data_IF_623475683839
#
_entry.id   IF_623475683839
#
_cell.length_a   1.000
_cell.length_b   1.000
_cell.length_c   1.000
_cell.angle_alpha   90.00
_cell.angle_beta   90.00
_cell.angle_gamma   90.00
#
_symmetry.space_group_name_H-M   'P 1'
#
loop_
_entity.id
_entity.type
_entity.pdbx_description
1 polymer ?
#
# COMPACT_ATOMS: atom_id res chain seq x y z
N UNK A 1 9.31 -26.28 36.49
CA UNK A 1 10.34 -26.79 36.13
C UNK A 1 10.00 -27.54 34.91
N UNK A 2 8.72 -28.10 34.42
CA UNK A 2 7.59 -28.32 33.33
C UNK A 2 7.12 -27.59 31.91
N UNK A 3 7.18 -26.21 32.44
CA UNK A 3 7.28 -25.41 31.56
C UNK A 3 7.85 -25.16 30.79
N UNK A 4 9.08 -25.07 30.85
CA UNK A 4 10.48 -24.81 29.46
C UNK A 4 10.56 -25.75 28.84
N UNK A 5 10.55 -26.75 29.11
CA UNK A 5 10.60 -27.89 28.60
C UNK A 5 9.50 -28.50 27.26
N UNK A 6 8.12 -28.00 27.72
CA UNK A 6 6.74 -27.55 26.88
C UNK A 6 6.79 -27.47 25.50
N UNK A 7 7.99 -25.97 25.99
CA UNK A 7 8.20 -25.03 25.51
C UNK A 7 9.09 -25.24 24.23
N UNK A 8 9.88 -25.54 24.95
CA UNK A 8 11.16 -26.30 23.84
C UNK A 8 11.05 -27.34 23.08
N UNK A 9 9.83 -28.29 23.59
CA UNK A 9 9.31 -29.37 22.78
C UNK A 9 8.82 -28.88 21.39
N UNK A 10 7.74 -27.97 22.08
CA UNK A 10 6.64 -26.97 21.00
C UNK A 10 7.47 -26.48 19.79
N UNK A 11 8.37 -25.94 20.07
CA UNK A 11 9.41 -25.17 19.21
C UNK A 11 9.81 -25.96 18.42
N UNK A 12 10.55 -26.87 18.82
CA UNK A 12 11.40 -28.54 18.17
C UNK A 12 10.29 -28.44 17.27
N UNK A 13 9.32 -28.97 17.72
CA UNK A 13 7.77 -29.77 16.84
C UNK A 13 7.43 -29.00 15.67
N UNK A 14 7.45 -26.99 16.26
CA UNK A 14 7.37 -26.55 14.94
C UNK A 14 8.09 -26.35 14.25
N UNK A 15 9.74 -26.22 14.45
CA UNK A 15 10.93 -26.26 13.58
C UNK A 15 10.50 -28.19 12.40
N UNK A 16 10.41 -28.41 13.10
CA UNK A 16 10.64 -29.64 12.39
C UNK A 16 9.46 -29.89 11.15
N UNK A 17 8.15 -29.31 12.03
CA UNK A 17 6.62 -29.18 10.87
C UNK A 17 7.13 -28.46 9.79
N UNK A 18 7.70 -27.54 9.87
CA UNK A 18 8.14 -26.19 9.04
C UNK A 18 9.23 -26.83 8.03
N UNK A 19 10.51 -27.25 8.67
CA UNK A 19 11.37 -28.01 7.70
C UNK A 19 10.56 -29.14 6.79
N UNK A 20 10.08 -30.24 7.44
CA UNK A 20 9.50 -31.10 6.55
C UNK A 20 8.21 -30.41 5.00
N UNK A 21 7.42 -29.50 5.52
CA UNK A 21 6.67 -28.56 4.74
C UNK A 21 7.17 -28.34 3.65
N UNK A 22 8.63 -27.49 4.23
CA UNK A 22 9.51 -27.22 3.04
C UNK A 22 10.37 -27.85 2.13
N UNK A 23 10.58 -29.23 3.20
CA UNK A 23 11.91 -30.23 2.28
C UNK A 23 11.35 -30.98 1.46
N UNK A 24 10.27 -31.12 0.96
CA UNK A 24 9.58 -32.02 -0.27
C UNK A 24 8.72 -31.73 -1.32
N UNK A 25 8.74 -29.82 -1.79
CA UNK A 25 8.45 -29.55 -3.14
C UNK A 25 9.31 -28.95 -3.55
N UNK A 26 10.67 -29.91 -4.30
CA UNK A 26 10.63 -29.59 -5.39
C UNK A 26 10.34 -27.87 -6.40
N UNK A 27 10.35 -26.91 -6.00
CA UNK A 27 9.92 -25.71 -6.60
C UNK A 27 9.92 -26.56 -8.34
N UNK A 28 9.12 -26.50 -8.65
CA UNK A 28 9.08 -26.64 -10.49
C UNK A 28 8.54 -25.45 -10.89
N UNK A 29 9.30 -24.47 -11.25
CA UNK A 29 9.59 -23.23 -12.15
C UNK A 29 9.08 -23.66 -13.51
N UNK A 30 8.05 -22.04 -13.75
CA UNK A 30 7.83 -22.33 -15.11
C UNK A 30 8.57 -21.03 -15.93
N UNK A 31 8.59 -20.88 -17.02
CA UNK A 31 9.14 -20.08 -17.70
C UNK A 31 8.38 -19.30 -18.86
N UNK A 32 8.45 -18.07 -18.88
CA UNK A 32 7.04 -17.53 -20.03
C UNK A 32 8.07 -16.54 -20.60
N UNK A 33 8.32 -16.39 -21.85
CA UNK A 33 9.34 -15.43 -22.59
C UNK A 33 8.65 -13.94 -22.86
N UNK A 34 9.18 -12.77 -23.15
CA UNK A 34 8.83 -11.97 -23.38
C UNK A 34 7.39 -12.24 -24.69
N UNK A 35 7.85 -12.92 -25.82
CA UNK A 35 6.75 -13.46 -26.93
C UNK A 35 5.78 -13.66 -26.25
N UNK A 36 5.66 -14.83 -25.55
CA UNK A 36 4.70 -15.67 -24.77
C UNK A 36 3.93 -14.66 -24.00
N UNK A 37 4.52 -13.79 -23.21
CA UNK A 37 3.33 -12.67 -22.44
C UNK A 37 3.00 -11.51 -23.27
N UNK A 38 3.25 -11.20 -24.41
CA UNK A 38 2.84 -10.08 -25.07
C UNK A 38 1.59 -10.87 -26.52
N UNK A 39 1.78 -12.07 -26.31
CA UNK A 39 0.47 -12.56 -27.16
C UNK A 39 -0.21 -13.74 -26.12
N UNK A 40 -0.25 -13.18 -24.59
CA UNK A 40 -1.19 -13.45 -23.83
C UNK A 40 -2.43 -12.70 -24.09
N UNK A 41 -3.56 -13.61 -23.63
CA UNK A 41 -4.73 -12.92 -23.65
C UNK A 41 -4.90 -11.15 -22.42
N UNK A 42 -5.76 -10.12 -22.90
CA UNK A 42 -5.25 -9.20 -22.10
C UNK A 42 -5.80 -9.63 -20.40
N UNK A 43 -7.04 -10.23 -20.27
CA UNK A 43 -7.28 -10.25 -18.42
C UNK A 43 -5.46 -10.99 -18.30
N UNK A 44 -5.40 -12.46 -18.73
CA UNK A 44 -4.20 -13.07 -18.40
C UNK A 44 -2.69 -12.51 -18.05
N UNK A 45 -2.72 -11.86 -19.13
CA UNK A 45 -1.89 -11.21 -19.06
C UNK A 45 -1.58 -10.11 -17.68
N UNK A 46 -2.77 -9.56 -17.90
CA UNK A 46 -2.77 -7.92 -16.69
C UNK A 46 -2.64 -8.70 -14.82
N UNK A 47 -3.63 -9.85 -14.95
CA UNK A 47 -3.41 -10.55 -13.41
C UNK A 47 -2.14 -10.92 -13.58
N UNK A 48 -1.39 -11.64 -14.58
CA UNK A 48 0.39 -12.23 -14.11
C UNK A 48 0.86 -11.27 -13.86
N UNK A 49 1.14 -10.10 -14.38
CA UNK A 49 2.19 -9.22 -14.68
C UNK A 49 2.18 -8.12 -13.50
N UNK A 50 0.59 -7.62 -12.94
CA UNK A 50 0.33 -7.09 -11.97
C UNK A 50 0.13 -8.05 -10.46
N UNK A 51 0.56 -9.22 -10.75
CA UNK A 51 0.66 -9.63 -9.57
C UNK A 51 1.98 -10.80 -9.42
N UNK A 52 3.11 -10.32 -10.33
CA UNK A 52 4.41 -11.10 -10.18
C UNK A 52 5.47 -9.71 -9.35
N UNK A 53 4.84 -8.76 -9.48
CA UNK A 53 5.70 -7.74 -8.26
C UNK A 53 5.60 -8.10 -7.32
N UNK A 54 5.03 -9.16 -6.87
CA UNK A 54 4.64 -8.99 -5.19
C UNK A 54 3.96 -8.31 -4.57
N UNK A 55 4.02 -8.38 -3.13
CA UNK A 55 3.03 -7.42 -2.68
C UNK A 55 2.86 -6.05 -2.28
N UNK A 56 1.87 -5.49 -2.05
CA UNK A 56 2.42 -3.83 -2.51
C UNK A 56 1.21 -3.28 -1.47
N UNK A 57 1.71 -1.75 -0.80
CA UNK A 57 0.46 -0.99 0.15
C UNK A 57 -0.68 -0.62 -0.75
N UNK A 58 -1.98 -1.24 0.02
CA UNK A 58 -3.03 -0.99 -0.24
C UNK A 58 -3.45 0.97 0.38
N UNK A 59 -3.85 1.23 -0.59
CA UNK A 59 -4.13 3.18 0.04
C UNK A 59 -5.07 3.54 -0.79
N UNK A 60 -5.89 4.87 -0.13
CA UNK A 60 -7.03 5.30 -0.25
C UNK A 60 -5.97 6.92 -0.59
N UNK A 61 -6.43 7.31 -1.90
CA UNK A 61 -5.91 8.38 -1.97
C UNK A 61 -7.23 9.46 -2.24
N UNK A 62 -7.37 10.56 -0.97
CA UNK A 62 -8.09 11.56 -0.99
C UNK A 62 -7.83 12.76 -1.25
N UNK A 63 -8.77 13.26 -2.41
CA UNK A 63 -8.91 14.64 -2.90
C UNK A 63 -9.95 15.77 -2.84
N UNK A 64 -9.51 16.87 -2.92
CA UNK A 64 -10.91 17.81 -3.02
C UNK A 64 -10.63 18.65 -4.19
N UNK A 65 -11.84 18.79 -4.93
CA UNK A 65 -11.60 19.77 -5.90
C UNK A 65 -12.04 21.23 -5.52
N UNK A 66 -11.44 22.33 -6.75
CA UNK A 66 -11.55 23.52 -6.01
C UNK A 66 -13.05 24.29 -5.81
N UNK A 67 -14.06 23.58 -5.96
CA UNK A 67 -15.36 23.70 -6.20
C UNK A 67 -15.50 23.18 -4.36
N UNK A 68 -14.85 22.49 -3.52
CA UNK A 68 -14.87 21.66 -2.44
C UNK A 68 -15.36 20.40 -2.36
N UNK A 69 -15.46 19.35 -3.62
CA UNK A 69 -15.89 18.20 -3.85
C UNK A 69 -15.25 16.96 -3.73
N UNK A 70 -15.38 16.51 -2.28
CA UNK A 70 -14.18 15.24 -2.28
C UNK A 70 -14.61 14.80 -2.79
N UNK A 71 -12.94 13.62 -3.02
CA UNK A 71 -12.98 12.30 -3.99
C UNK A 71 -12.00 11.40 -3.48
N UNK A 72 -11.98 9.64 -3.52
CA UNK A 72 -11.65 8.70 -3.22
C UNK A 72 -10.81 8.14 -3.78
N UNK A 73 -10.07 7.55 -4.48
CA UNK A 73 -9.62 6.35 -5.23
C UNK A 73 -8.79 5.39 -4.55
N UNK A 74 -9.09 4.11 -4.53
CA UNK A 74 -7.64 3.06 -4.57
C UNK A 74 -6.26 3.20 -5.29
N UNK A 75 -5.26 2.73 -4.51
CA UNK A 75 -4.08 2.99 -5.25
C UNK A 75 -2.54 1.92 -4.39
N UNK A 76 -2.21 1.49 -5.70
CA UNK A 76 -1.32 0.25 -5.15
C UNK A 76 0.11 0.23 -5.30
N UNK A 77 0.37 1.45 -5.83
CA UNK A 77 1.38 1.81 -6.20
C UNK A 77 2.26 2.79 -5.02
N UNK A 78 1.64 3.36 -4.18
CA UNK A 78 2.73 4.15 -3.28
C UNK A 78 4.17 3.52 -2.76
N UNK A 79 4.88 4.52 -2.62
CA UNK A 79 6.02 4.05 -2.58
C UNK A 79 6.80 5.20 -2.09
N UNK A 80 7.85 4.78 -0.66
CA UNK A 80 9.06 5.93 -0.42
C UNK A 80 9.76 6.08 -1.43
N UNK A 81 10.27 7.01 -1.17
CA UNK A 81 11.33 7.66 -2.24
C UNK A 81 12.79 8.72 -1.31
N UNK A 82 12.27 9.14 -0.50
CA UNK A 82 13.26 9.64 1.03
C UNK A 82 13.08 10.22 2.47
N UNK A 83 13.62 10.38 3.44
CA UNK A 83 13.28 10.68 4.81
C UNK A 83 13.70 11.70 4.37
N UNK A 84 14.89 12.27 4.26
CA UNK A 84 15.68 13.75 4.07
C UNK A 84 15.53 14.11 2.88
N UNK A 85 14.83 15.21 2.26
CA UNK A 85 12.99 15.66 2.47
C UNK A 85 12.32 14.32 2.34
N UNK A 86 11.33 14.14 3.47
CA UNK A 86 9.83 12.97 2.98
C UNK A 86 9.36 13.36 2.34
N UNK A 87 9.74 12.44 1.48
CA UNK A 87 9.08 12.44 -0.09
C UNK A 87 8.76 11.06 0.00
N UNK A 88 7.36 10.70 -1.00
CA UNK A 88 6.58 9.62 -1.76
C UNK A 88 6.08 9.91 -3.08
N UNK A 89 6.02 9.08 -4.00
CA UNK A 89 5.59 8.95 -5.18
C UNK A 89 4.21 7.83 -5.36
N UNK A 90 3.94 7.70 -6.34
CA UNK A 90 2.71 6.87 -6.67
C UNK A 90 3.03 7.47 -8.35
N UNK A 91 2.03 6.06 -8.73
CA UNK A 91 1.69 6.03 -10.27
C UNK A 91 0.34 6.36 -10.64
N UNK A 92 0.07 7.43 -11.33
CA UNK A 92 -1.19 7.68 -11.79
C UNK A 92 -0.97 7.17 -13.21
N UNK A 93 -2.56 6.52 -13.42
CA UNK A 93 -2.73 5.63 -14.80
C UNK A 93 -2.36 6.93 -16.42
N UNK A 94 -2.93 6.71 -17.23
CA UNK A 94 -2.73 7.24 -18.21
C UNK A 94 -4.07 8.27 -18.48
N UNK A 95 -3.74 9.57 -18.37
CA UNK A 95 -4.87 10.55 -18.38
C UNK A 95 -6.35 10.50 -19.57
N UNK A 96 -5.75 10.16 -20.21
CA UNK A 96 -6.60 9.36 -21.71
C UNK A 96 -7.89 9.02 -21.42
N UNK A 97 -8.19 8.76 -20.21
CA UNK A 97 -9.60 8.98 -19.50
C UNK A 97 -9.65 9.64 -18.53
N UNK A 98 -10.27 10.87 -18.13
CA UNK A 98 -10.18 11.86 -17.17
C UNK A 98 -10.60 11.46 -16.02
N UNK A 99 -9.15 12.03 -14.54
CA UNK A 99 -9.26 11.63 -13.57
C UNK A 99 -9.01 12.46 -12.30
N UNK A 100 -10.49 12.48 -11.94
CA UNK A 100 -10.79 13.72 -10.61
C UNK A 100 -9.63 13.55 -9.58
N UNK A 101 -9.18 12.73 -9.34
CA UNK A 101 -7.88 12.33 -8.49
C UNK A 101 -6.44 13.22 -8.94
N UNK A 102 -6.55 13.20 -10.37
CA UNK A 102 -5.39 13.87 -10.97
C UNK A 102 -5.53 15.32 -11.10
N UNK A 103 -6.52 15.54 -11.84
CA UNK A 103 -7.26 16.83 -11.46
C UNK A 103 -7.39 17.74 -10.06
N UNK A 104 -7.96 17.07 -9.42
CA UNK A 104 -7.98 17.64 -7.88
C UNK A 104 -6.55 18.36 -7.55
N UNK A 105 -5.80 17.46 -8.21
CA UNK A 105 -3.58 17.43 -7.19
C UNK A 105 -3.33 18.32 -7.51
N UNK A 106 -3.53 18.63 -8.81
CA UNK A 106 -3.06 19.55 -10.26
C UNK A 106 -3.89 21.07 -9.77
N UNK A 107 -4.71 20.84 -9.59
CA UNK A 107 -5.37 22.64 -9.74
C UNK A 107 -5.48 22.76 -7.82
N UNK A 108 -5.27 22.17 -6.80
CA UNK A 108 -5.13 22.47 -5.63
C UNK A 108 -4.15 21.98 -4.62
N UNK A 109 -3.41 21.38 -5.29
CA UNK A 109 -1.86 21.09 -4.61
C UNK A 109 -1.58 19.98 -3.88
N UNK A 110 -2.31 19.45 -3.02
CA UNK A 110 -2.65 18.51 -2.01
C UNK A 110 -3.77 17.71 -1.86
N UNK A 111 -3.75 16.58 -1.60
CA UNK A 111 -4.16 15.06 -0.88
C UNK A 111 -3.62 14.61 0.33
N UNK A 112 -4.64 13.69 0.27
CA UNK A 112 -4.29 12.85 1.71
C UNK A 112 -3.82 11.27 1.12
N UNK A 113 -2.87 10.31 1.69
CA UNK A 113 -3.14 8.79 1.66
C UNK A 113 -2.97 8.06 2.96
N UNK A 114 -4.24 7.36 2.60
CA UNK A 114 -5.03 7.13 3.84
C UNK A 114 -4.74 5.31 3.78
N UNK A 115 -3.84 4.61 4.82
CA UNK A 115 -4.12 3.10 4.48
C UNK A 115 -5.08 2.29 5.12
N UNK A 116 -5.75 1.17 4.27
CA UNK A 116 -6.99 0.84 4.49
C UNK A 116 -6.69 -0.06 5.51
N UNK A 117 -7.32 -0.50 6.00
CA UNK A 117 -7.96 -1.46 6.86
C UNK A 117 -8.75 -3.14 6.16
N UNK A 118 -8.77 -4.11 7.21
CA UNK A 118 -9.49 -5.58 6.68
C UNK A 118 -11.13 -5.01 6.13
N UNK A 119 -11.67 -4.14 7.48
CA UNK A 119 -12.96 -3.95 6.98
C UNK A 119 -13.41 -2.98 6.28
N UNK A 120 -12.18 -2.30 5.39
CA UNK A 120 -12.61 -1.24 4.44
C UNK A 120 -12.45 -2.18 2.97
N UNK A 121 -12.29 -3.37 3.17
CA UNK A 121 -11.45 -3.94 2.04
C UNK A 121 -12.72 -3.25 0.47
N UNK A 122 -13.60 -3.73 0.92
CA UNK A 122 -15.10 -3.84 0.06
C UNK A 122 -15.16 -2.46 -0.74
N UNK A 123 -15.43 -1.44 0.33
CA UNK A 123 -15.50 -0.03 -0.08
C UNK A 123 -13.87 0.41 -0.87
N UNK A 124 -13.30 0.12 -0.29
CA UNK A 124 -12.23 0.73 -1.01
C UNK A 124 -11.49 -0.27 -2.61
N UNK A 125 -11.85 -1.29 -2.75
CA UNK A 125 -12.02 -1.81 -3.93
C UNK A 125 -13.33 -1.34 -4.70
N UNK A 126 -14.57 -0.95 -4.27
CA UNK A 126 -15.35 -0.11 -5.13
C UNK A 126 -14.80 1.35 -5.38
N UNK A 127 -13.98 1.75 -4.82
CA UNK A 127 -13.42 2.85 -5.47
C UNK A 127 -12.76 3.22 -6.85
N UNK A 128 -12.57 1.88 -7.54
CA UNK A 128 -11.68 1.69 -8.41
C UNK A 128 -12.84 1.70 -9.76
N UNK A 129 -13.86 1.29 -9.49
CA UNK A 129 -15.48 1.41 -10.39
C UNK A 129 -15.36 2.79 -11.37
N UNK A 130 -15.72 2.75 -12.36
CA UNK A 130 -15.41 4.13 -13.55
C UNK A 130 -16.83 4.72 -13.14
N UNK A 131 -17.04 5.89 -12.30
CA UNK A 131 -18.09 6.50 -12.07
C UNK A 131 -17.65 8.04 -12.77
N UNK A 132 -18.94 8.58 -13.57
CA UNK A 132 -19.19 9.48 -14.32
C UNK A 132 -18.22 10.77 -13.30
N UNK A 133 -17.80 11.53 -14.06
CA UNK A 133 -16.90 12.91 -13.52
C UNK A 133 -17.48 13.76 -12.87
N UNK A 134 -16.96 14.01 -11.95
CA UNK A 134 -17.70 14.46 -10.32
C UNK A 134 -18.66 13.89 -9.21
N UNK A 135 -18.70 12.45 -9.48
CA UNK A 135 -19.34 11.64 -8.52
C UNK A 135 -18.48 11.60 -7.50
N UNK A 136 -18.28 11.66 -6.52
CA UNK A 136 -17.34 11.06 -5.01
C UNK A 136 -17.57 9.94 -4.84
N UNK A 137 -16.77 8.85 -4.81
CA UNK A 137 -16.59 7.84 -4.28
C UNK A 137 -17.17 7.66 -3.24
N UNK A 138 -16.66 8.85 -2.29
CA UNK A 138 -17.87 8.62 -0.55
C UNK A 138 -19.02 8.59 -0.58
N UNK A 139 -19.40 9.13 -1.79
CA UNK A 139 -21.11 8.85 -2.13
C UNK A 139 -21.85 7.71 -2.35
N UNK A 140 -20.61 6.66 -2.76
CA UNK A 140 -20.91 5.39 -3.50
C UNK A 140 -20.40 4.41 -2.53
N UNK A 141 -19.89 4.57 -1.22
CA UNK A 141 -19.20 3.37 -0.87
C UNK A 141 -19.32 3.63 0.89
N UNK A 142 -19.31 3.23 1.53
CA UNK A 142 -19.86 3.46 3.32
C UNK A 142 -18.28 4.12 3.78
N UNK A 143 -17.34 4.38 2.95
CA UNK A 143 -16.36 5.36 3.32
C UNK A 143 -16.52 6.64 3.79
N UNK A 144 -16.31 7.10 5.00
CA UNK A 144 -16.64 8.72 5.85
C UNK A 144 -15.48 9.13 5.64
N UNK A 145 -15.87 10.57 5.22
CA UNK A 145 -14.78 11.47 5.22
C UNK A 145 -14.50 11.83 6.92
N UNK A 146 -12.82 12.78 6.77
CA UNK A 146 -12.54 12.81 7.97
C UNK A 146 -11.57 14.24 7.80
N UNK A 147 -12.33 15.39 8.74
CA UNK A 147 -11.09 16.94 8.80
C UNK A 147 -10.28 16.67 10.32
N UNK A 148 -9.09 16.90 9.92
CA UNK A 148 -8.18 17.23 11.04
C UNK A 148 -7.29 18.62 10.93
N UNK A 149 -7.45 19.14 11.72
CA UNK A 149 -6.62 20.51 12.40
C UNK A 149 -7.23 21.42 11.15
N UNK A 150 -6.65 22.39 10.75
CA UNK A 150 -6.84 23.28 9.57
C UNK A 150 -6.72 22.93 8.41
N UNK A 151 -6.65 21.35 7.91
CA UNK A 151 -6.79 21.05 6.47
C UNK A 151 -8.15 20.82 6.25
N UNK A 152 -7.89 21.33 4.73
CA UNK A 152 -9.38 21.25 4.38
C UNK A 152 -9.14 20.11 2.80
N UNK A 153 -8.55 19.08 3.15
CA UNK A 153 -8.51 17.68 1.75
C UNK A 153 -9.02 16.97 2.94
N UNK A 154 -10.04 16.28 2.58
CA UNK A 154 -10.73 14.78 3.37
C UNK A 154 -9.36 13.84 3.70
N UNK A 155 -9.07 12.99 5.07
CA UNK A 155 -8.83 11.85 4.92
C UNK A 155 -9.81 11.05 4.79
N UNK A 156 -9.48 9.76 5.29
CA UNK A 156 -11.03 8.53 5.29
C UNK A 156 -10.66 8.36 6.99
N UNK A 157 -11.58 8.26 7.20
CA UNK A 157 -12.62 7.98 8.91
C UNK A 157 -11.67 6.43 9.04
N UNK A 158 -11.12 5.89 10.25
CA UNK A 158 -10.65 4.94 10.94
C UNK A 158 -9.29 4.07 10.03
N UNK A 159 -8.57 5.00 9.21
CA UNK A 159 -7.44 4.42 8.44
C UNK A 159 -6.58 4.75 9.85
N UNK A 160 -5.43 4.04 10.23
CA UNK A 160 -4.88 3.72 11.29
C UNK A 160 -3.14 4.91 10.90
N UNK A 161 -2.89 4.75 9.57
CA UNK A 161 -2.00 5.57 9.17
C UNK A 161 -2.40 6.64 8.34
N UNK A 162 -2.26 7.85 8.19
CA UNK A 162 -2.88 9.02 7.20
C UNK A 162 -1.85 10.15 6.90
N UNK A 163 -1.40 10.25 5.84
CA UNK A 163 -0.30 11.20 4.99
C UNK A 163 -1.26 12.60 4.60
N UNK A 164 -0.91 13.64 4.85
CA UNK A 164 -1.13 14.68 4.23
C UNK A 164 0.03 15.34 3.30
N UNK A 165 -0.32 15.33 2.18
CA UNK A 165 0.83 15.19 1.36
C UNK A 165 0.60 16.93 0.10
N UNK A 166 1.76 17.17 0.11
CA UNK A 166 1.84 18.20 -0.85
C UNK A 166 2.67 18.00 -1.96
N UNK A 167 1.84 18.20 -3.22
CA UNK A 167 2.50 17.65 -4.65
C UNK A 167 3.72 18.71 -4.75
N UNK A 168 4.99 18.04 -5.16
CA UNK A 168 6.09 18.62 -5.55
C UNK A 168 6.34 18.37 -7.23
N UNK A 169 6.69 17.53 -7.49
CA UNK A 169 6.51 17.45 -9.23
C UNK A 169 5.85 16.02 -9.72
N UNK A 170 5.87 16.16 -11.28
CA UNK A 170 5.60 14.64 -11.86
C UNK A 170 6.89 14.37 -13.04
N UNK A 171 6.53 13.17 -13.33
CA UNK A 171 7.40 12.18 -14.58
C UNK A 171 6.69 12.04 -15.72
N UNK A 172 6.58 12.13 -16.76
CA UNK A 172 5.75 11.37 -17.33
C UNK A 172 6.86 10.12 -18.03
N UNK A 173 6.26 9.00 -18.32
CA UNK A 173 6.31 8.10 -18.58
C UNK A 173 6.22 7.33 -19.71
N UNK A 174 6.73 7.63 -20.73
CA UNK A 174 6.55 7.68 -22.32
C UNK A 174 6.38 6.15 -22.63
N UNK A 175 6.98 5.17 -22.07
CA UNK A 175 6.52 3.71 -22.35
C UNK A 175 5.13 3.08 -21.93
N UNK A 176 4.49 3.34 -21.02
CA UNK A 176 3.16 3.29 -20.94
C UNK A 176 2.45 4.06 -20.84
N UNK A 177 2.68 5.72 -21.14
CA UNK A 177 1.32 6.75 -20.85
C UNK A 177 1.37 7.32 -19.62
N UNK A 178 2.13 6.38 -18.03
CA UNK A 178 1.75 6.45 -17.12
C UNK A 178 2.40 8.00 -16.51
N UNK A 179 2.19 8.33 -14.88
CA UNK A 179 2.65 9.41 -14.43
C UNK A 179 2.90 9.61 -13.38
N UNK A 180 4.58 9.49 -12.81
CA UNK A 180 5.15 9.52 -11.48
C UNK A 180 4.81 10.58 -11.18
N UNK A 181 3.80 10.87 -10.21
CA UNK A 181 3.86 11.74 -9.00
C UNK A 181 4.63 11.93 -7.67
N UNK A 182 5.21 12.95 -7.69
CA UNK A 182 6.30 13.25 -6.22
C UNK A 182 5.52 14.66 -5.76
N UNK A 183 5.53 14.10 -4.22
CA UNK A 183 4.67 14.51 -3.21
C UNK A 183 5.71 14.67 -2.21
N UNK A 184 5.72 15.94 -1.14
CA UNK A 184 6.41 15.89 0.28
C UNK A 184 5.28 15.67 0.94
N UNK A 185 5.59 14.90 2.43
CA UNK A 185 4.77 14.69 3.53
C UNK A 185 4.83 16.05 4.45
N UNK A 186 3.27 16.97 4.38
CA UNK A 186 3.21 17.94 5.45
C UNK A 186 3.20 17.39 6.47
N UNK A 187 1.98 16.56 6.71
CA UNK A 187 1.48 15.92 8.29
C UNK A 187 1.04 14.09 8.03
N UNK A 188 1.46 13.76 9.06
CA UNK A 188 1.62 12.21 9.61
C UNK A 188 1.13 11.85 10.65
N UNK A 189 -0.35 11.68 10.27
CA UNK A 189 -0.85 11.61 11.25
C UNK A 189 -1.57 9.39 11.52
N UNK A 190 -1.35 9.08 12.87
CA UNK A 190 -0.96 7.40 13.39
C UNK A 190 -1.66 7.03 14.45
N UNK A 191 -2.04 6.00 14.61
CA UNK A 191 -2.40 5.60 15.82
C UNK A 191 -1.05 5.37 16.77
N UNK A 192 -1.11 5.71 17.92
CA UNK A 192 0.08 5.87 18.69
C UNK A 192 0.75 4.67 19.49
N UNK A 193 -0.54 4.11 19.28
CA UNK A 193 0.06 2.30 19.58
C UNK A 193 0.73 1.72 18.45
N UNK A 194 0.72 1.70 17.35
CA UNK A 194 1.36 1.55 16.29
C UNK A 194 3.38 1.92 16.47
N UNK A 195 3.62 2.50 17.18
CA UNK A 195 5.17 3.20 17.05
C UNK A 195 5.16 2.59 18.05
N UNK A 196 7.03 2.29 17.86
CA UNK A 196 8.13 1.98 18.73
C UNK A 196 8.76 2.85 19.31
N UNK A 197 9.27 2.79 20.21
CA UNK A 197 10.41 3.36 21.07
C UNK A 197 11.48 4.45 20.07
N UNK A 198 11.55 3.56 19.05
CA UNK A 198 12.59 4.12 17.73
C UNK A 198 12.12 4.45 16.90
N UNK A 199 11.14 4.83 16.67
CA UNK A 199 10.14 5.25 15.68
C UNK A 199 9.62 4.72 14.55
N UNK A 200 9.48 3.53 14.61
CA UNK A 200 9.37 2.67 13.82
C UNK A 200 8.01 2.94 13.66
N UNK A 201 6.91 2.38 12.76
CA UNK A 201 5.71 1.79 12.78
C UNK A 201 5.31 0.59 12.67
N UNK A 202 5.00 -0.34 13.44
CA UNK A 202 4.59 -1.31 13.47
C UNK A 202 2.91 -1.71 12.85
N UNK A 203 2.86 -1.27 11.80
CA UNK A 203 1.75 -1.10 10.91
C UNK A 203 0.86 -2.47 10.83
N UNK A 204 1.21 -3.38 11.07
CA UNK A 204 0.51 -4.84 11.33
C UNK A 204 -0.52 -4.88 12.17
N UNK A 205 0.35 -4.32 13.60
CA UNK A 205 -0.95 -4.26 14.72
C UNK A 205 -2.12 -3.11 14.50
N UNK A 206 -2.34 -2.41 13.63
CA UNK A 206 -3.03 -1.85 12.74
C UNK A 206 -4.02 -2.40 11.98
N UNK A 207 -3.76 -3.72 11.84
CA UNK A 207 -4.63 -4.39 10.69
C UNK A 207 -4.59 -3.68 9.30
N UNK A 208 -3.79 -3.32 8.88
CA UNK A 208 -2.92 -2.54 7.85
C UNK A 208 -2.94 -3.89 6.61
N UNK A 209 -3.55 -3.37 5.41
CA UNK A 209 -3.58 -4.57 4.48
C UNK A 209 -2.37 -3.77 3.41
N UNK A 210 -2.32 -5.22 2.53
CA UNK A 210 -1.12 -5.21 1.50
C UNK A 210 -2.27 -5.86 -0.05
N UNK A 211 -1.61 -5.52 -0.93
CA UNK A 211 -2.45 -6.16 -2.20
C UNK A 211 -1.77 -6.58 -3.05
N UNK A 212 -1.89 -7.70 -3.45
CA UNK A 212 -1.01 -8.71 -4.57
C UNK A 212 -1.90 -8.45 -6.13
N UNK A 213 -1.28 -8.15 -7.05
CA UNK A 213 -2.17 -7.93 -8.51
C UNK A 213 -2.95 -6.56 -8.48
N UNK A 214 -4.32 -6.83 -8.64
CA UNK A 214 -5.08 -5.83 -8.40
C UNK A 214 -6.54 -5.69 -7.71
N UNK A 215 -6.44 -7.02 -7.04
CA UNK A 215 -7.46 -7.33 -6.30
C UNK A 215 -7.32 -8.11 -5.55
N UNK A 216 -6.17 -9.02 -5.27
CA UNK A 216 -6.24 -9.76 -4.55
C UNK A 216 -5.88 -9.29 -2.84
N UNK A 217 -6.14 -9.27 -1.89
CA UNK A 217 -5.90 -8.39 -0.47
C UNK A 217 -5.30 -9.28 0.44
N UNK A 218 -4.50 -9.15 1.09
CA UNK A 218 -4.22 -9.78 2.11
C UNK A 218 -3.90 -8.46 3.43
N UNK A 219 -3.73 -9.90 4.76
CA UNK A 219 -3.36 -8.74 5.94
C UNK A 219 -1.68 -9.61 6.46
N UNK A 220 -0.74 -8.83 6.20
CA UNK A 220 0.40 -8.90 6.36
C UNK A 220 0.87 -9.20 7.95
N UNK A 221 1.72 -10.07 8.17
CA UNK A 221 2.56 -10.57 9.77
C UNK A 221 3.77 -9.89 9.56
N UNK A 222 4.17 -9.35 10.67
CA UNK A 222 5.60 -9.01 10.95
C UNK A 222 6.23 -10.66 11.18
N UNK A 223 6.87 -10.74 10.72
CA UNK A 223 8.02 -12.64 10.80
C UNK A 223 9.00 -12.09 11.72
N UNK A 224 10.11 -10.58 11.60
CA UNK A 224 10.85 -10.61 12.01
C UNK A 224 11.42 -8.93 11.67
N UNK A 225 12.06 -8.31 12.57
CA UNK A 225 12.88 -7.58 12.14
C UNK A 225 14.38 -7.08 12.73
N UNK A 226 15.35 -7.03 12.01
CA UNK A 226 16.23 -6.71 12.09
C UNK A 226 17.06 -5.49 12.39
N UNK A 227 18.28 -5.76 13.40
CA UNK A 227 19.49 -4.45 13.47
C UNK A 227 19.89 -4.18 11.80
N UNK A 228 20.33 -2.93 11.71
CA UNK A 228 21.29 -2.19 10.71
C UNK A 228 22.43 -3.42 10.56
N UNK A 229 22.73 -4.53 9.19
CA UNK A 229 23.80 -5.17 9.17
C UNK A 229 24.95 -4.34 8.81
N UNK A 230 26.13 -5.09 9.51
CA UNK A 230 27.37 -4.77 9.02
C UNK A 230 27.99 -5.82 8.83
N UNK A 231 29.44 -5.29 8.10
CA UNK A 231 29.91 -6.81 7.18
C UNK A 231 30.71 -7.61 8.06
N UNK A 232 31.30 -6.95 9.54
CA UNK A 232 31.93 -7.88 10.05
C UNK A 232 31.47 -8.81 11.37
N UNK A 233 29.83 -8.52 11.64
CA UNK A 233 28.71 -8.74 12.35
C UNK A 233 27.63 -9.83 12.05
N UNK A 234 27.50 -10.55 12.63
CA UNK A 234 26.38 -11.54 11.91
C UNK A 234 24.94 -10.41 12.46
N UNK A 235 24.34 -11.28 11.46
CA UNK A 235 22.60 -10.58 11.30
C UNK A 235 21.88 -10.36 12.84
N UNK A 236 21.70 -9.67 13.65
CA UNK A 236 20.77 -9.71 15.14
C UNK A 236 19.20 -8.76 14.59
N UNK A 237 18.72 -10.12 15.26
CA UNK A 237 16.81 -9.70 15.20
C UNK A 237 16.56 -8.73 16.44
N UNK A 238 15.85 -8.00 16.28
CA UNK A 238 14.96 -7.01 17.52
C UNK A 238 14.32 -7.72 18.65
N UNK A 239 13.88 -9.06 18.26
CA UNK A 239 13.01 -9.92 19.28
C UNK A 239 13.75 -11.41 19.64
#
# INVERSE_FOLDING_TARGET
MCSKIQYFLFNLYLNLLNKSIFATNKLKMKNISKETISQMEKIERLNLINSCTGYKSANLIATKSVDGKPNVAIFSSVTHLGSEPALIGFIMRPTTVPRDTYKNIKETGFFTINHITADMIADAHHTSANYELGISEFDKTNLEEEYKNDIEIPFVKGSPVQLHCKYVNEYYIKENDTIHIIASIENLFFDENLQHEDGWLQIDKGNVIAINGLDGYCLPKLVDRFQYARKDMPTKSFF
#
